data_IF_587386237962
#
_entry.id   IF_587386237962
#
_cell.length_a   1.000
_cell.length_b   1.000
_cell.length_c   1.000
_cell.angle_alpha   90.00
_cell.angle_beta   90.00
_cell.angle_gamma   90.00
#
_symmetry.space_group_name_H-M   'P 1'
#
loop_
_entity.id
_entity.type
_entity.pdbx_description
1 polymer ?
#
# COMPACT_ATOMS: atom_id res chain seq x y z
N UNK A 1 -2.45 9.09 2.00
CA UNK A 1 -3.68 10.14 1.27
C UNK A 1 -4.68 9.47 0.38
N UNK A 2 -4.13 8.61 -0.25
CA UNK A 2 -5.37 8.30 -1.08
C UNK A 2 -6.33 7.03 -0.44
N UNK A 3 -6.07 6.23 0.31
CA UNK A 3 -6.53 5.61 1.23
C UNK A 3 -7.59 6.05 2.49
N UNK A 4 -7.93 7.14 2.11
CA UNK A 4 -9.21 7.93 3.31
C UNK A 4 -9.78 8.35 1.88
N UNK A 5 -10.75 7.81 1.47
CA UNK A 5 -11.17 8.97 0.36
C UNK A 5 -11.85 9.56 0.43
N UNK A 6 -11.53 11.28 1.16
CA UNK A 6 -12.10 12.20 1.61
C UNK A 6 -12.79 12.66 0.63
N UNK A 7 -14.12 13.22 1.02
CA UNK A 7 -14.90 13.75 -0.24
C UNK A 7 -15.57 15.59 0.42
N UNK A 8 -15.61 16.20 -0.57
CA UNK A 8 -16.00 17.51 -0.73
C UNK A 8 -17.27 18.37 -1.35
N UNK A 9 -18.25 19.09 -1.13
CA UNK A 9 -18.83 19.72 -1.82
C UNK A 9 -17.94 20.81 -2.94
N UNK A 10 -18.65 20.66 -3.86
CA UNK A 10 -17.37 21.47 -4.80
C UNK A 10 -17.39 22.67 -4.42
N UNK A 11 -18.45 23.84 -3.83
CA UNK A 11 -18.17 25.35 -3.26
C UNK A 11 -16.66 24.91 -2.08
N UNK A 12 -17.37 23.56 -1.04
CA UNK A 12 -15.99 24.08 0.24
C UNK A 12 -14.68 23.87 -0.23
N UNK A 13 -14.84 22.69 -1.53
CA UNK A 13 -13.59 22.50 -2.19
C UNK A 13 -12.68 23.59 -3.01
N UNK A 14 -13.81 24.29 -3.57
CA UNK A 14 -13.10 25.85 -4.25
C UNK A 14 -12.45 26.34 -3.46
N UNK A 15 -13.06 26.54 -2.16
CA UNK A 15 -12.86 28.27 -1.58
C UNK A 15 -12.06 27.24 -0.68
N UNK A 16 -11.69 26.38 0.39
CA UNK A 16 -10.22 25.60 0.72
C UNK A 16 -9.47 25.27 0.28
N UNK A 17 -9.02 24.84 -0.77
CA UNK A 17 -8.54 23.79 -1.96
C UNK A 17 -8.03 24.82 -2.97
N UNK A 18 -9.07 25.20 -3.84
CA UNK A 18 -8.13 26.08 -5.01
C UNK A 18 -7.99 27.39 -5.12
N UNK A 19 -9.09 28.24 -4.41
CA UNK A 19 -8.37 29.33 -4.40
C UNK A 19 -7.99 29.94 -3.03
N UNK A 20 -7.44 28.87 -2.45
CA UNK A 20 -6.35 29.24 -0.97
C UNK A 20 -5.33 29.94 -1.67
N UNK A 21 -4.23 30.93 -1.13
CA UNK A 21 -3.44 31.59 -1.70
C UNK A 21 -2.51 30.58 -1.64
N UNK A 22 -1.89 29.57 -0.58
CA UNK A 22 -1.27 28.33 -0.39
C UNK A 22 -1.45 27.19 -1.07
N UNK A 23 -1.74 26.60 -0.45
CA UNK A 23 -3.06 25.33 -1.09
C UNK A 23 -2.77 25.58 -2.49
N UNK A 24 -3.87 26.10 -3.05
CA UNK A 24 -4.25 25.97 -4.46
C UNK A 24 -3.11 26.34 -5.11
N UNK A 25 -1.96 26.44 -5.27
CA UNK A 25 -0.49 26.17 -6.28
C UNK A 25 -0.22 24.52 -6.05
N UNK A 26 -0.86 23.88 -4.48
CA UNK A 26 -0.91 22.28 -5.17
C UNK A 26 -1.93 21.90 -5.75
N UNK A 27 -2.78 22.54 -5.59
CA UNK A 27 -4.29 22.07 -6.01
C UNK A 27 -4.56 21.99 -7.65
N UNK A 28 -3.94 23.01 -7.63
CA UNK A 28 -4.42 23.33 -9.20
C UNK A 28 -3.05 22.75 -10.24
N UNK A 29 -1.98 21.97 -9.42
CA UNK A 29 -0.99 20.98 -10.20
C UNK A 29 -1.91 19.47 -10.00
N UNK A 30 -2.60 19.17 -9.52
CA UNK A 30 -3.36 17.92 -8.99
C UNK A 30 -4.52 17.57 -10.08
N UNK A 31 -4.89 16.64 -10.33
CA UNK A 31 -6.31 16.01 -11.50
C UNK A 31 -7.08 15.58 -9.60
N UNK A 32 -8.16 15.70 -10.20
CA UNK A 32 -9.59 16.04 -9.41
C UNK A 32 -10.75 14.83 -10.11
N UNK A 33 -11.58 14.34 -9.48
CA UNK A 33 -12.75 13.84 -9.49
C UNK A 33 -13.95 15.04 -9.55
N UNK A 34 -14.94 15.28 -10.37
CA UNK A 34 -16.20 16.04 -9.56
C UNK A 34 -16.92 15.44 -10.67
N UNK A 35 -17.72 14.33 -9.80
CA UNK A 35 -19.27 13.52 -10.11
C UNK A 35 -18.42 12.45 -10.91
N UNK A 36 -17.39 11.88 -11.11
CA UNK A 36 -17.22 10.97 -11.98
C UNK A 36 -16.38 11.08 -12.98
N UNK A 37 -16.30 12.68 -13.22
CA UNK A 37 -15.64 13.45 -14.84
C UNK A 37 -14.34 13.78 -14.16
N UNK A 38 -13.20 13.37 -14.56
CA UNK A 38 -11.35 13.87 -14.48
C UNK A 38 -11.17 15.10 -14.86
N UNK A 39 -10.83 16.41 -14.12
CA UNK A 39 -10.93 17.32 -14.30
C UNK A 39 -9.53 17.82 -13.97
N UNK A 40 -8.67 18.70 -14.46
CA UNK A 40 -7.43 19.18 -14.10
C UNK A 40 -7.61 20.99 -14.50
N UNK A 41 -6.44 21.42 -14.03
CA UNK A 41 -6.56 23.28 -14.07
C UNK A 41 -5.56 23.66 -15.31
N UNK A 42 -6.02 24.36 -16.01
CA UNK A 42 -5.65 24.98 -17.29
C UNK A 42 -6.03 26.69 -17.61
N UNK A 43 -5.17 27.27 -18.27
CA UNK A 43 -5.87 28.37 -19.01
C UNK A 43 -6.74 29.05 -17.65
N UNK A 44 -6.39 29.29 -16.41
CA UNK A 44 -7.08 30.31 -15.45
C UNK A 44 -8.27 29.69 -15.22
N UNK A 45 -8.73 27.81 -15.46
CA UNK A 45 -10.15 27.60 -15.04
C UNK A 45 -9.82 25.95 -15.09
N UNK A 46 -10.78 25.32 -14.52
CA UNK A 46 -10.83 24.33 -14.06
C UNK A 46 -11.26 23.73 -15.83
N UNK A 47 -11.10 22.48 -16.03
CA UNK A 47 -11.01 22.20 -17.16
C UNK A 47 -11.60 20.11 -17.26
N UNK A 48 -12.13 19.58 -17.95
CA UNK A 48 -12.58 18.23 -18.49
C UNK A 48 -11.36 17.81 -19.60
N UNK A 49 -10.97 16.54 -19.65
CA UNK A 49 -10.70 16.23 -20.90
C UNK A 49 -11.78 16.16 -22.01
N UNK A 50 -12.09 16.52 -23.42
CA UNK A 50 -10.61 17.49 -23.98
C UNK A 50 -10.54 18.63 -23.83
N UNK A 51 -11.67 19.19 -22.95
CA UNK A 51 -11.13 20.67 -22.64
C UNK A 51 -12.37 21.73 -21.60
N UNK A 52 -13.57 21.26 -21.93
CA UNK A 52 -14.62 21.76 -21.35
C UNK A 52 -14.26 22.39 -19.96
N UNK A 53 -15.09 23.87 -20.15
CA UNK A 53 -14.63 24.50 -18.72
C UNK A 53 -15.60 23.65 -17.50
N UNK A 54 -15.39 23.71 -16.63
CA UNK A 54 -16.20 23.15 -15.09
C UNK A 54 -16.63 24.46 -14.49
N UNK A 55 -17.72 24.92 -13.60
CA UNK A 55 -17.57 25.98 -13.03
C UNK A 55 -18.81 25.57 -11.50
N UNK A 56 -19.10 24.31 -11.46
CA UNK A 56 -19.85 23.97 -10.89
C UNK A 56 -19.75 21.89 -10.61
N UNK A 57 -20.31 21.40 -9.29
CA UNK A 57 -20.71 20.14 -9.36
C UNK A 57 -20.95 20.07 -7.96
N UNK A 58 -21.36 18.68 -7.79
CA UNK A 58 -21.61 18.08 -6.30
C UNK A 58 -20.82 17.69 -5.28
N UNK A 59 -20.14 16.63 -5.95
CA UNK A 59 -18.99 16.23 -4.94
C UNK A 59 -17.89 16.51 -5.59
N UNK A 60 -16.57 16.53 -5.14
CA UNK A 60 -15.49 16.52 -5.84
C UNK A 60 -14.25 15.38 -4.70
N UNK A 61 -13.52 14.63 -5.14
CA UNK A 61 -12.42 13.71 -4.68
C UNK A 61 -10.94 14.34 -5.45
N UNK A 62 -10.45 13.73 -4.37
CA UNK A 62 -8.78 13.33 -5.49
C UNK A 62 -8.76 12.45 -6.25
N UNK A 63 -8.56 12.95 -7.39
CA UNK A 63 -8.35 11.67 -8.88
C UNK A 63 -7.37 10.98 -8.71
N UNK A 64 -7.78 9.46 -8.47
CA UNK A 64 -7.10 8.32 -8.02
C UNK A 64 -6.69 7.49 -9.69
N UNK A 65 -5.87 6.74 -10.82
CA UNK A 65 -5.87 6.29 -11.57
C UNK A 65 -6.74 4.71 -11.87
N UNK A 66 -6.83 4.13 -10.41
CA UNK A 66 -7.41 2.46 -10.13
C UNK A 66 -8.81 3.30 -10.96
N UNK A 67 -9.69 1.94 -11.68
CA UNK A 67 -10.95 2.23 -12.37
C UNK A 67 -10.79 3.09 -13.09
N UNK A 68 -9.66 3.51 -14.47
CA UNK A 68 -9.86 5.17 -15.37
C UNK A 68 -8.97 4.20 -16.46
N UNK A 69 -9.82 4.39 -17.46
CA UNK A 69 -9.33 3.50 -18.63
C UNK A 69 -7.95 4.15 -19.29
N UNK A 70 -7.31 3.43 -19.59
CA UNK A 70 -5.84 3.62 -19.93
C UNK A 70 -5.67 4.72 -21.03
N UNK A 71 -6.73 4.69 -22.25
CA UNK A 71 -6.29 5.95 -22.80
C UNK A 71 -6.46 7.26 -22.01
N UNK A 72 -7.46 7.57 -21.00
CA UNK A 72 -7.78 8.63 -20.43
C UNK A 72 -6.71 8.81 -19.23
N UNK A 73 -5.58 7.85 -19.00
CA UNK A 73 -4.74 7.87 -17.98
C UNK A 73 -3.70 8.52 -18.80
N UNK A 74 -3.39 8.17 -20.31
CA UNK A 74 -2.39 8.61 -20.95
C UNK A 74 -2.76 9.99 -21.86
N UNK A 75 -3.96 10.38 -22.07
CA UNK A 75 -4.60 11.31 -22.29
C UNK A 75 -3.85 12.52 -21.43
N UNK A 76 -4.42 12.31 -19.80
CA UNK A 76 -3.50 13.36 -19.00
C UNK A 76 -2.45 13.19 -18.91
N UNK A 77 -1.67 12.40 -18.59
CA UNK A 77 -0.14 12.27 -18.84
C UNK A 77 0.23 13.46 -19.61
N UNK A 78 -0.08 13.32 -21.39
CA UNK A 78 0.00 14.00 -22.25
C UNK A 78 -0.10 15.88 -21.80
N UNK A 79 -1.45 15.66 -21.50
CA UNK A 79 -1.49 16.93 -21.17
C UNK A 79 -0.57 17.80 -20.08
N UNK A 80 -0.44 17.03 -19.04
CA UNK A 80 0.20 17.45 -17.59
C UNK A 80 1.85 18.17 -18.23
N UNK A 81 2.09 17.02 -19.30
CA UNK A 81 3.55 17.29 -20.32
C UNK A 81 3.53 18.56 -20.68
N UNK A 82 2.41 18.85 -21.53
CA UNK A 82 2.37 19.37 -22.36
C UNK A 82 1.86 21.13 -21.74
N UNK A 83 1.82 21.33 -20.53
CA UNK A 83 1.33 22.36 -19.79
C UNK A 83 2.54 22.18 -18.74
N UNK A 84 3.73 21.67 -18.62
CA UNK A 84 4.91 21.93 -17.90
C UNK A 84 4.42 21.55 -16.19
N UNK A 85 3.38 20.64 -16.35
CA UNK A 85 2.81 20.59 -14.92
C UNK A 85 3.44 19.32 -14.12
N UNK A 86 4.32 19.46 -13.47
CA UNK A 86 5.07 18.40 -12.15
C UNK A 86 4.07 18.48 -10.59
N UNK A 87 3.48 17.16 -11.11
CA UNK A 87 2.36 16.80 -9.85
C UNK A 87 3.05 16.56 -8.56
N UNK A 88 2.77 17.83 -7.29
CA UNK A 88 3.51 17.56 -5.72
C UNK A 88 3.17 16.18 -5.37
N UNK A 89 3.10 14.96 -6.42
CA UNK A 89 3.20 13.38 -5.58
C UNK A 89 2.43 13.11 -7.27
N UNK A 90 2.88 11.58 -7.08
CA UNK A 90 2.40 10.73 -8.32
C UNK A 90 0.59 10.45 -8.37
N UNK A 91 -0.03 10.74 -9.25
CA UNK A 91 -1.61 10.43 -9.76
C UNK A 91 -1.72 9.99 -10.64
N UNK A 92 -1.08 10.61 -11.90
CA UNK A 92 -1.52 10.37 -13.19
C UNK A 92 -0.43 9.26 -13.82
N UNK A 93 1.26 9.24 -13.44
CA UNK A 93 2.10 8.50 -13.82
C UNK A 93 2.23 7.30 -12.06
N UNK A 94 1.43 7.57 -11.37
CA UNK A 94 0.72 6.29 -10.08
C UNK A 94 0.98 4.87 -11.14
N UNK A 95 1.69 4.24 -10.25
CA UNK A 95 1.38 2.82 -10.55
C UNK A 95 0.21 2.00 -10.15
N UNK A 96 -0.45 0.96 -10.72
CA UNK A 96 -1.21 0.61 -10.36
C UNK A 96 -1.83 -1.07 -10.44
N UNK A 97 -1.92 -1.55 -9.17
CA UNK A 97 -1.78 -3.01 -8.75
C UNK A 97 -3.46 -3.34 -9.23
N UNK A 98 -3.68 -4.20 -9.95
CA UNK A 98 -4.85 -4.88 -10.48
C UNK A 98 -4.38 -6.53 -10.02
N UNK A 99 -5.21 -6.98 -9.16
CA UNK A 99 -5.60 -8.75 -8.72
C UNK A 99 -5.09 -9.57 -9.77
N UNK A 100 -4.12 -9.71 -9.83
CA UNK A 100 -3.80 -11.03 -11.04
C UNK A 100 -4.51 -12.66 -10.89
N UNK A 101 -4.44 -13.06 -12.14
CA UNK A 101 -5.11 -14.64 -11.63
C UNK A 101 -4.37 -15.63 -11.04
N UNK A 102 -3.05 -15.51 -10.89
CA UNK A 102 -2.50 -16.27 -9.39
C UNK A 102 -2.92 -16.02 -8.50
N UNK A 103 -3.16 -14.80 -8.04
CA UNK A 103 -3.26 -14.22 -6.98
C UNK A 103 -4.72 -14.45 -6.63
N UNK A 104 -5.57 -14.32 -7.86
CA UNK A 104 -7.33 -15.88 -7.36
C UNK A 104 -7.10 -16.90 -7.13
N UNK A 105 -6.21 -17.28 -7.39
CA UNK A 105 -5.61 -18.86 -7.27
C UNK A 105 -5.29 -19.04 -5.98
N UNK A 106 -4.41 -18.29 -5.26
CA UNK A 106 -4.23 -18.10 -4.10
C UNK A 106 -5.17 -17.30 -3.01
N UNK A 107 -6.19 -17.15 -3.56
CA UNK A 107 -7.45 -16.52 -2.79
C UNK A 107 -6.96 -15.29 -1.71
N UNK A 108 -6.47 -15.87 -0.80
CA UNK A 108 -6.08 -15.22 0.84
C UNK A 108 -4.82 -14.67 0.95
N UNK A 109 -3.91 -14.58 -0.04
CA UNK A 109 -2.63 -13.61 -0.49
C UNK A 109 -1.77 -13.39 -1.25
N UNK A 110 -1.10 -12.31 -1.56
CA UNK A 110 -0.28 -11.92 -2.53
C UNK A 110 1.19 -12.18 -2.12
N UNK A 111 2.10 -12.74 -3.04
CA UNK A 111 3.70 -13.10 -3.09
C UNK A 111 4.13 -12.16 -4.12
N UNK A 112 4.06 -11.53 -4.77
CA UNK A 112 4.69 -10.58 -5.74
C UNK A 112 5.35 -9.70 -5.18
N UNK A 113 5.65 -9.76 -3.75
CA UNK A 113 7.22 -8.81 -3.14
C UNK A 113 7.79 -10.11 -2.10
N UNK A 114 7.49 -11.33 -2.16
CA UNK A 114 7.85 -12.03 -1.12
C UNK A 114 9.35 -12.55 -1.97
N UNK A 115 10.44 -13.21 -1.42
CA UNK A 115 11.93 -13.35 -1.94
C UNK A 115 12.97 -12.34 -1.81
N UNK A 116 12.28 -11.52 -1.16
CA UNK A 116 13.02 -10.37 -0.77
C UNK A 116 14.61 -10.31 0.11
N UNK A 117 15.53 -10.51 0.26
CA UNK A 117 16.42 -9.81 1.68
C UNK A 117 16.28 -8.42 1.67
N UNK A 118 16.08 -7.81 2.97
CA UNK A 118 15.47 -6.53 3.54
C UNK A 118 16.79 -6.06 4.44
N UNK A 119 17.35 -4.61 4.14
CA UNK A 119 18.26 -4.38 5.18
C UNK A 119 17.08 -4.01 6.11
N UNK A 120 16.86 -4.44 7.22
CA UNK A 120 15.70 -4.40 8.50
C UNK A 120 16.03 -3.15 9.41
N UNK A 121 16.57 -2.38 9.18
CA UNK A 121 16.45 -1.17 10.19
C UNK A 121 16.07 0.05 8.88
N UNK A 122 16.36 0.10 7.79
CA UNK A 122 15.95 0.17 6.51
C UNK A 122 14.36 0.15 5.90
N UNK A 123 13.98 -0.87 6.55
CA UNK A 123 12.56 -1.80 5.96
C UNK A 123 11.89 -0.98 7.45
N UNK A 124 12.34 -1.06 8.37
CA UNK A 124 11.40 -0.13 9.51
C UNK A 124 11.18 1.03 9.45
N UNK A 125 12.31 1.82 8.88
CA UNK A 125 12.35 3.37 9.20
C UNK A 125 11.30 3.89 8.15
N UNK A 126 11.33 3.07 6.91
CA UNK A 126 10.07 3.54 5.64
C UNK A 126 8.64 3.14 5.97
N UNK A 127 8.77 1.74 6.56
CA UNK A 127 7.62 1.27 6.71
C UNK A 127 6.88 2.27 7.92
N UNK A 128 7.96 2.86 9.00
CA UNK A 128 6.81 3.85 9.72
C UNK A 128 6.36 5.19 9.55
N UNK A 129 7.05 5.48 8.30
CA UNK A 129 7.18 6.51 7.11
C UNK A 129 5.86 6.81 6.88
N UNK A 130 5.59 5.42 6.43
CA UNK A 130 4.42 5.08 5.44
C UNK A 130 3.26 4.66 6.66
N UNK A 131 3.10 5.10 7.93
CA UNK A 131 2.05 4.75 8.84
C UNK A 131 2.16 3.44 9.15
N UNK A 132 3.13 2.21 8.86
CA UNK A 132 2.70 0.75 9.45
C UNK A 132 3.58 1.10 10.37
N UNK A 133 2.80 -0.06 11.33
CA UNK A 133 3.50 -0.56 12.61
C UNK A 133 4.34 -1.90 12.45
N UNK A 134 5.44 -1.26 12.63
CA UNK A 134 6.73 -2.51 12.46
C UNK A 134 7.42 -2.33 13.93
N UNK A 135 7.92 -4.37 14.47
CA UNK A 135 8.98 -4.58 15.71
C UNK A 135 9.94 -5.01 14.90
N UNK A 136 11.57 -4.19 15.32
CA UNK A 136 12.43 -4.75 14.93
C UNK A 136 12.89 -6.42 15.57
N UNK A 137 13.33 -7.60 14.26
CA UNK A 137 13.57 -8.68 14.43
C UNK A 137 14.37 -8.56 15.54
N UNK A 138 14.54 -9.28 16.47
CA UNK A 138 15.85 -9.10 17.69
C UNK A 138 15.95 -10.74 17.98
N UNK A 139 17.09 -11.23 17.95
CA UNK A 139 17.23 -12.69 18.38
C UNK A 139 16.84 -12.70 19.49
N UNK A 140 16.61 -12.09 20.70
CA UNK A 140 15.96 -12.18 22.20
C UNK A 140 14.48 -12.55 22.00
N UNK A 141 13.90 -12.00 21.10
CA UNK A 141 12.76 -12.42 20.86
C UNK A 141 12.40 -13.87 20.67
N UNK A 142 10.99 -14.11 21.27
CA UNK A 142 10.76 -15.67 20.84
C UNK A 142 10.02 -15.43 19.62
N UNK A 143 9.30 -14.30 19.36
CA UNK A 143 8.17 -13.81 18.54
C UNK A 143 8.04 -12.59 18.34
N UNK A 144 7.68 -11.84 17.48
CA UNK A 144 7.11 -10.55 17.04
C UNK A 144 6.14 -10.29 16.23
N UNK A 145 5.16 -9.16 16.40
CA UNK A 145 3.99 -8.80 15.56
C UNK A 145 4.59 -9.02 13.96
N UNK A 146 3.93 -8.74 13.36
CA UNK A 146 3.83 -8.65 11.68
C UNK A 146 3.88 -6.84 11.62
N UNK A 147 4.39 -6.77 10.21
CA UNK A 147 4.13 -5.44 10.21
C UNK A 147 3.32 -5.45 9.25
N UNK A 148 2.21 -4.12 10.33
CA UNK A 148 0.80 -4.02 9.90
C UNK A 148 0.29 -2.70 9.75
N UNK A 149 -0.57 -2.44 8.44
CA UNK A 149 -1.61 -0.97 8.32
C UNK A 149 -2.78 -1.60 8.95
N UNK A 150 -3.40 -0.40 9.57
CA UNK A 150 -4.79 -0.18 9.77
C UNK A 150 -5.23 0.80 8.60
N UNK A 151 -6.92 -0.27 8.26
CA UNK A 151 -7.42 0.98 7.53
C UNK A 151 -8.68 1.71 8.01
N UNK A 152 -9.04 2.15 8.79
CA UNK A 152 -10.31 2.25 9.76
C UNK A 152 -11.64 2.27 8.92
N UNK A 153 -11.21 3.29 7.95
CA UNK A 153 -12.17 3.43 6.86
C UNK A 153 -12.64 3.12 5.90
N UNK A 154 -12.32 1.44 6.03
CA UNK A 154 -12.40 0.10 5.49
C UNK A 154 -12.86 -0.69 6.24
N UNK A 155 -12.61 -0.78 7.57
CA UNK A 155 -12.78 -2.01 8.41
C UNK A 155 -11.60 -2.58 8.44
N UNK A 156 -10.72 -2.82 8.03
CA UNK A 156 -9.06 -3.27 7.10
C UNK A 156 -7.98 -3.57 7.89
N UNK A 157 -7.36 -4.49 8.04
CA UNK A 157 -6.00 -4.13 8.31
C UNK A 157 -5.07 -5.32 7.45
N UNK A 158 -4.14 -4.14 6.55
CA UNK A 158 -3.23 -5.40 5.88
C UNK A 158 -2.24 -5.69 6.70
N UNK A 159 -1.34 -6.75 6.51
CA UNK A 159 -0.11 -7.54 7.07
C UNK A 159 0.97 -8.06 6.38
N UNK A 160 2.21 -7.42 6.40
CA UNK A 160 3.19 -7.98 5.18
C UNK A 160 4.36 -8.88 6.13
N UNK A 161 3.95 -9.81 6.06
CA UNK A 161 4.82 -11.01 6.63
C UNK A 161 6.36 -11.24 6.29
N UNK A 162 7.38 -10.95 7.21
CA UNK A 162 8.56 -10.73 7.38
C UNK A 162 9.35 -11.72 7.98
N UNK A 163 9.99 -12.51 7.82
CA UNK A 163 10.89 -13.64 8.32
C UNK A 163 12.47 -13.10 8.35
N UNK A 164 12.52 -13.71 10.44
CA UNK A 164 14.22 -13.56 10.21
C UNK A 164 14.83 -14.98 10.16
N UNK A 165 15.70 -15.10 9.39
CA UNK A 165 16.35 -16.45 9.32
C UNK A 165 16.96 -16.71 10.09
N UNK A 166 16.93 -17.57 11.37
CA UNK A 166 18.12 -17.84 12.47
C UNK A 166 19.42 -18.13 12.06
N UNK A 167 19.40 -18.68 10.85
CA UNK A 167 20.44 -19.34 10.70
C UNK A 167 22.00 -18.62 10.15
N UNK A 168 21.69 -17.24 10.43
CA UNK A 168 23.05 -16.43 9.72
C UNK A 168 23.51 -15.76 11.40
N UNK A 169 24.51 -16.68 11.82
CA UNK A 169 24.88 -16.04 13.21
C UNK A 169 25.17 -14.75 13.49
N UNK A 170 24.67 -14.27 14.52
CA UNK A 170 24.46 -12.52 14.89
C UNK A 170 25.92 -12.15 14.81
N UNK A 171 26.31 -11.78 13.64
CA UNK A 171 27.63 -10.59 13.87
C UNK A 171 27.76 -9.73 15.10
N UNK A 172 27.84 -9.60 16.28
CA UNK A 172 28.11 -8.72 16.98
C UNK A 172 26.90 -7.89 17.28
N UNK A 173 25.68 -7.81 16.28
CA UNK A 173 24.91 -6.60 16.53
C UNK A 173 23.91 -6.98 17.22
N UNK A 174 22.93 -5.71 18.14
CA UNK A 174 22.07 -6.23 18.96
C UNK A 174 20.43 -6.68 18.11
N UNK A 175 20.31 -6.55 16.71
CA UNK A 175 19.49 -7.39 16.38
C UNK A 175 20.18 -7.73 14.80
N UNK A 176 18.90 -8.67 14.37
CA UNK A 176 18.95 -9.03 13.17
C UNK A 176 19.31 -8.06 11.86
N UNK A 177 20.47 -8.10 10.96
CA UNK A 177 20.61 -7.30 9.67
C UNK A 177 19.78 -7.19 9.02
N UNK A 178 18.82 -8.43 8.49
CA UNK A 178 17.83 -9.15 7.51
C UNK A 178 16.92 -9.24 7.90
N UNK A 179 16.06 -8.67 7.13
CA UNK A 179 14.42 -9.80 7.17
C UNK A 179 14.22 -9.70 5.77
N UNK A 180 13.17 -11.33 5.81
CA UNK A 180 13.03 -11.45 4.47
C UNK A 180 11.39 -11.60 3.86
N UNK A 181 11.28 -10.93 3.18
CA UNK A 181 9.97 -10.43 2.55
C UNK A 181 9.29 -11.97 2.34
N UNK A 182 7.98 -11.70 2.24
CA UNK A 182 6.62 -12.81 2.73
C UNK A 182 5.63 -12.36 1.99
N UNK A 183 4.18 -13.58 2.21
CA UNK A 183 3.21 -12.57 2.03
C UNK A 183 1.95 -11.48 2.31
N UNK A 184 2.05 -11.03 1.60
CA UNK A 184 0.78 -10.08 1.92
C UNK A 184 -0.88 -10.50 2.23
N UNK A 185 -1.15 -10.29 3.45
CA UNK A 185 -2.86 -10.87 3.90
C UNK A 185 -3.58 -10.02 4.54
N UNK A 186 -4.78 -9.79 4.24
CA UNK A 186 -5.84 -8.79 4.36
C UNK A 186 -6.60 -9.25 5.97
N UNK A 187 -7.09 -8.92 6.70
CA UNK A 187 -7.64 -9.03 8.01
C UNK A 187 -8.76 -8.11 7.97
N UNK A 188 -10.18 -8.39 8.76
CA UNK A 188 -10.75 -7.45 9.71
C UNK A 188 -9.86 -7.03 10.48
N UNK A 189 -10.32 -5.49 10.82
CA UNK A 189 -9.30 -4.84 11.82
C UNK A 189 -9.63 -5.52 12.89
N UNK A 190 -10.80 -6.23 13.43
CA UNK A 190 -10.77 -6.40 14.92
C UNK A 190 -9.96 -7.54 15.37
N UNK A 191 -9.77 -8.22 13.82
CA UNK A 191 -8.71 -9.62 14.09
C UNK A 191 -7.57 -9.95 14.51
N UNK A 192 -7.24 -10.80 15.51
CA UNK A 192 -6.42 -10.89 16.53
C UNK A 192 -5.24 -10.55 15.13
N UNK A 193 -3.74 -9.98 15.84
CA UNK A 193 -2.21 -9.77 14.82
C UNK A 193 -1.66 -11.12 15.01
N UNK A 194 -1.69 -11.21 13.56
CA UNK A 194 -0.57 -12.16 13.82
C UNK A 194 0.50 -12.29 14.30
N UNK A 195 1.15 -13.26 14.94
CA UNK A 195 2.66 -13.10 15.34
C UNK A 195 3.38 -14.01 14.37
N UNK A 196 4.57 -13.67 14.00
CA UNK A 196 5.64 -15.10 13.49
C UNK A 196 6.44 -15.01 15.05
N UNK A 197 6.57 -16.42 15.24
CA UNK A 197 7.70 -16.92 15.43
C UNK A 197 9.41 -16.79 14.77
N UNK A 198 10.57 -16.16 15.36
CA UNK A 198 11.97 -15.63 15.09
C UNK A 198 12.27 -16.48 14.22
N UNK A 199 11.83 -18.14 14.42
CA UNK A 199 12.75 -19.64 14.20
C UNK A 199 12.16 -20.19 12.96
N UNK A 200 10.72 -20.71 13.46
CA UNK A 200 9.78 -21.13 12.29
C UNK A 200 8.87 -20.80 11.20
N UNK A 201 9.14 -21.96 10.38
CA UNK A 201 9.12 -21.89 9.20
C UNK A 201 7.34 -21.72 8.45
N UNK A 202 6.48 -20.84 9.16
CA UNK A 202 5.09 -21.40 8.53
C UNK A 202 4.44 -19.92 8.69
N UNK A 203 3.63 -19.67 7.57
CA UNK A 203 3.01 -18.62 7.52
C UNK A 203 1.12 -18.72 7.94
N UNK A 204 1.03 -18.77 9.62
CA UNK A 204 -0.04 -18.97 9.77
C UNK A 204 -0.20 -18.47 11.14
N UNK A 205 -1.63 -17.54 11.57
CA UNK A 205 -1.91 -16.51 12.50
C UNK A 205 -1.58 -18.05 13.67
N UNK A 206 -0.71 -16.91 14.88
CA UNK A 206 -0.90 -17.86 15.79
C UNK A 206 -1.36 -16.59 17.51
N UNK A 207 -2.03 -16.64 17.36
CA UNK A 207 -2.41 -15.71 18.47
C UNK A 207 -2.07 -16.03 19.83
N UNK A 208 -2.28 -14.91 20.89
CA UNK A 208 -2.23 -15.42 22.45
C UNK A 208 -3.08 -16.16 22.80
N UNK A 209 -2.38 -17.33 23.62
CA UNK A 209 -3.60 -18.53 24.36
C UNK A 209 -5.12 -18.27 24.66
N UNK A 210 -5.94 -18.97 24.04
CA UNK A 210 -7.34 -18.44 24.05
C UNK A 210 -7.98 -17.66 22.86
N UNK A 211 -7.40 -17.07 22.41
CA UNK A 211 -7.66 -16.31 20.92
C UNK A 211 -8.21 -17.37 19.67
N UNK A 212 -9.13 -17.18 19.58
CA UNK A 212 -9.40 -17.98 18.05
C UNK A 212 -8.75 -17.83 17.03
N UNK A 213 -8.60 -18.31 16.03
CA UNK A 213 -7.50 -17.50 14.79
C UNK A 213 -8.20 -17.25 14.05
N UNK A 214 -8.59 -16.04 12.79
CA UNK A 214 -9.31 -15.71 11.87
C UNK A 214 -8.55 -15.72 10.79
N UNK A 215 -9.30 -16.74 9.83
CA UNK A 215 -8.78 -16.42 8.60
C UNK A 215 -8.83 -15.14 7.67
N UNK A 216 -7.44 -15.32 6.96
CA UNK A 216 -7.55 -13.89 6.13
C UNK A 216 -8.57 -13.72 4.87
N UNK A 217 -9.06 -12.60 4.51
CA UNK A 217 -9.63 -12.53 3.54
C UNK A 217 -9.56 -12.25 2.28
N UNK A 218 -10.64 -12.98 1.49
CA UNK A 218 -10.11 -13.27 -0.38
C UNK A 218 -9.56 -11.90 -0.58
N UNK A 219 -8.58 -11.88 -1.73
CA UNK A 219 -7.77 -10.86 -2.40
C UNK A 219 -8.89 -9.96 -3.14
N UNK A 220 -10.29 -10.92 -3.61
CA UNK A 220 -10.87 -10.56 -4.95
C UNK A 220 -12.11 -9.82 -3.75
N UNK A 221 -12.18 -9.78 -2.50
CA UNK A 221 -13.36 -8.94 -1.57
C UNK A 221 -12.46 -7.57 -1.11
N UNK A 222 -11.38 -7.27 -1.08
CA UNK A 222 -10.06 -6.22 -1.11
C UNK A 222 -10.91 -5.10 -1.87
N UNK A 223 -11.22 -3.87 -1.39
CA UNK A 223 -11.59 -2.83 -2.29
C UNK A 223 -10.15 -2.78 -3.42
N UNK A 224 -10.00 -2.54 -4.96
CA UNK A 224 -9.27 -2.17 -5.28
C UNK A 224 -7.74 -1.32 -5.34
N UNK A 225 -8.63 -0.09 -4.93
CA UNK A 225 -8.03 0.79 -4.20
C UNK A 225 -6.79 0.89 -3.37
N UNK A 226 -7.70 0.08 -2.20
CA UNK A 226 -6.49 -0.53 -0.99
C UNK A 226 -5.75 -1.39 -1.44
N UNK A 227 -6.04 -2.44 -2.56
CA UNK A 227 -5.21 -3.49 -2.53
C UNK A 227 -4.08 -2.86 -3.46
N UNK A 228 -4.17 -2.04 -4.06
CA UNK A 228 -3.69 -1.11 -5.02
C UNK A 228 -2.21 -0.56 -4.47
N UNK A 229 -2.85 0.72 -3.26
CA UNK A 229 -1.99 1.40 -2.35
C UNK A 229 -1.42 0.73 -1.36
N UNK A 230 -1.58 -0.61 -0.69
CA UNK A 230 -0.72 -1.70 0.16
C UNK A 230 0.28 -2.00 -0.69
N UNK A 231 -0.12 -2.61 -1.44
CA UNK A 231 1.21 -3.19 -2.85
C UNK A 231 2.26 -2.38 -3.08
N UNK A 232 1.50 -0.94 -3.54
CA UNK A 232 2.82 0.27 -3.70
C UNK A 232 3.52 0.53 -2.69
N UNK A 233 2.94 0.12 -1.10
CA UNK A 233 3.92 0.44 0.25
C UNK A 233 4.70 -0.45 0.45
N UNK A 234 4.26 -1.59 -0.04
CA UNK A 234 5.49 -2.94 -0.16
C UNK A 234 6.33 -2.97 -1.41
N UNK A 235 5.89 -2.91 -2.20
CA UNK A 235 6.67 -2.15 -3.27
C UNK A 235 8.08 -1.34 -3.14
N UNK A 236 7.31 0.14 -2.61
CA UNK A 236 8.51 0.60 -2.40
C UNK A 236 9.33 0.05 -0.76
N UNK A 237 8.81 -0.73 -0.48
CA UNK A 237 9.26 -1.38 1.03
C UNK A 237 10.80 -2.03 -0.08
N UNK A 238 10.54 -2.89 -0.71
CA UNK A 238 11.14 -3.99 -1.39
C UNK A 238 12.35 -3.02 -1.93
N UNK A 239 11.51 -2.13 -2.91
CA UNK A 239 12.66 -1.09 -3.67
C UNK A 239 13.84 -0.39 -3.10
N UNK A 240 13.44 0.12 -2.19
CA UNK A 240 14.78 0.57 -1.05
C UNK A 240 15.35 0.03 0.24
N UNK A 241 14.91 -1.34 -0.09
CA UNK A 241 15.58 -1.79 1.40
C UNK A 241 16.12 -3.37 0.83
N UNK A 242 15.95 -4.14 -0.53
CA UNK A 242 16.34 -4.96 -1.23
C UNK A 242 17.52 -4.89 -1.35
N UNK A 243 18.37 -6.09 -1.04
CA UNK A 243 20.21 -6.53 -1.35
C UNK A 243 20.40 -7.48 -1.54
N UNK A 244 19.14 -8.39 -1.70
CA UNK A 244 19.60 -9.61 -2.51
C UNK A 244 17.99 -10.46 -2.82
N UNK A 245 17.74 -11.34 -3.37
CA UNK A 245 16.81 -11.90 -4.62
C UNK A 245 16.74 -13.58 -3.36
N UNK A 246 16.19 -13.61 -2.37
CA UNK A 246 16.27 -15.24 -2.78
C UNK A 246 15.31 -16.21 -2.18
N UNK A 247 14.78 -17.77 -3.03
CA UNK A 247 13.26 -17.97 -2.95
C UNK A 247 12.65 -17.95 -2.04
N UNK A 248 10.80 -17.48 -1.36
CA UNK A 248 10.37 -17.28 -0.86
C UNK A 248 10.20 -19.15 -0.23
N UNK A 249 10.34 -18.79 0.89
CA UNK A 249 10.07 -20.27 2.11
C UNK A 249 8.65 -21.14 1.95
N UNK A 250 8.35 -21.81 0.82
CA UNK A 250 7.20 -23.11 -0.13
C UNK A 250 6.15 -23.31 1.18
N UNK A 251 5.32 -23.04 0.84
CA UNK A 251 4.04 -23.32 2.19
C UNK A 251 4.19 -24.71 2.49
N UNK A 252 5.01 -25.79 2.54
CA UNK A 252 4.93 -26.94 2.63
C UNK A 252 4.82 -27.31 4.20
N UNK A 253 3.80 -28.10 4.75
CA UNK A 253 4.03 -28.85 5.88
C UNK A 253 5.24 -29.78 5.58
N UNK A 254 6.49 -29.62 6.76
CA UNK A 254 7.23 -30.64 6.69
C UNK A 254 7.19 -31.43 7.87
N UNK A 255 7.14 -32.85 7.26
CA UNK A 255 7.40 -34.25 8.38
C UNK A 255 8.28 -33.43 9.58
N UNK A 256 7.12 -34.21 11.01
CA UNK A 256 7.61 -34.68 11.97
C UNK A 256 9.14 -35.63 11.68
N UNK A 257 10.02 -34.39 12.63
CA UNK A 257 11.24 -35.29 12.56
C UNK A 257 10.99 -36.56 13.44
N UNK A 258 11.85 -37.62 12.93
CA UNK A 258 11.34 -38.90 13.66
C UNK A 258 12.98 -38.88 14.33
#
# INVERSE_FOLDING_TARGET
MFLAPRTWTFDVWRELYLEHPLVGSLTRRLLWDVDGTTIGYAAGQLRTFPGDPITDGSQVRLWHPIGRAIDEIQAWRVRLDSLGITQPFEQAHREVYRLTDAERETASYSNRFAAHTLRQHRFHAVATLRGWRNKLRLPVDDEAPLATRELPEWDLRAEYWVDSRCDEEGTGSPGYQYVYGGQIRFYPIDAPVATAHMCDEGYGMRPEAGVVPVDPIPLETVPPLVLSEILRDVAFFVDVSTVSNDPPRGDGPRSAIQ
#
